data_IF_919859122622
#
_entry.id   IF_919859122622
#
_cell.length_a   1.000
_cell.length_b   1.000
_cell.length_c   1.000
_cell.angle_alpha   90.00
_cell.angle_beta   90.00
_cell.angle_gamma   90.00
#
_symmetry.space_group_name_H-M   'P 1'
#
loop_
_entity.id
_entity.type
_entity.pdbx_description
1 polymer ?
#
# COMPACT_ATOMS: atom_id res chain seq x y z
N UNK A 1 20.54 -15.16 32.37
CA UNK A 1 19.86 -15.39 33.40
C UNK A 1 18.66 -16.18 32.70
N UNK A 2 18.83 -17.54 32.88
CA UNK A 2 18.03 -18.85 32.07
C UNK A 2 17.29 -18.94 33.90
N UNK A 3 16.10 -18.06 33.91
CA UNK A 3 15.49 -19.52 35.01
C UNK A 3 14.92 -20.55 34.38
N UNK A 4 15.66 -21.80 34.77
CA UNK A 4 15.29 -23.56 34.88
C UNK A 4 14.18 -23.00 35.61
N UNK A 5 13.14 -22.79 35.28
CA UNK A 5 11.90 -22.96 36.56
C UNK A 5 12.27 -24.78 36.53
N UNK A 6 12.39 -25.50 37.98
CA UNK A 6 12.12 -26.49 38.31
C UNK A 6 10.43 -27.14 37.40
N UNK A 7 10.00 -28.06 36.63
CA UNK A 7 8.67 -27.89 36.43
C UNK A 7 8.90 -29.45 37.44
N UNK A 8 9.13 -28.84 38.46
CA UNK A 8 8.90 -29.71 39.89
C UNK A 8 8.05 -29.98 40.79
N UNK A 9 6.53 -30.34 39.94
CA UNK A 9 5.42 -30.80 40.33
C UNK A 9 5.17 -31.51 39.41
N UNK A 10 4.83 -32.67 38.98
CA UNK A 10 4.03 -33.50 38.10
C UNK A 10 2.46 -33.35 38.76
N UNK A 11 2.14 -32.60 37.87
CA UNK A 11 0.52 -32.54 38.25
C UNK A 11 -0.49 -33.52 37.30
N UNK A 12 0.39 -34.64 37.79
CA UNK A 12 -0.55 -35.83 36.98
C UNK A 12 -1.59 -35.85 38.18
N UNK A 13 -2.97 -36.10 37.54
CA UNK A 13 -4.30 -36.84 38.16
C UNK A 13 -3.61 -37.72 38.92
N UNK A 14 -4.21 -38.22 40.03
CA UNK A 14 -2.94 -39.03 40.71
C UNK A 14 -4.13 -40.95 39.94
N UNK A 15 -2.90 -41.72 39.60
CA UNK A 15 -2.95 -42.58 38.52
C UNK A 15 -3.65 -43.92 39.43
N UNK A 16 -3.69 -43.94 40.47
CA UNK A 16 -4.59 -44.36 41.22
C UNK A 16 -5.41 -44.10 42.89
N UNK A 17 -6.51 -44.32 43.43
CA UNK A 17 -7.49 -43.45 44.04
C UNK A 17 -6.81 -43.38 45.54
N UNK A 18 -7.34 -42.52 46.12
CA UNK A 18 -6.55 -41.50 47.27
C UNK A 18 -7.37 -42.41 48.34
N UNK A 19 -6.38 -43.65 48.14
CA UNK A 19 -7.04 -44.65 49.54
C UNK A 19 -5.91 -44.74 50.31
N UNK A 20 -6.52 -45.42 51.72
CA UNK A 20 -5.26 -45.74 53.32
C UNK A 20 -4.34 -46.60 52.94
N UNK A 21 -5.16 -48.29 51.59
CA UNK A 21 -4.18 -48.91 51.27
C UNK A 21 -2.99 -48.64 50.52
N UNK A 22 -3.82 -47.55 49.51
CA UNK A 22 -2.61 -47.10 48.70
C UNK A 22 -1.84 -46.36 48.73
N UNK A 23 -2.00 -45.06 50.23
CA UNK A 23 -0.87 -44.22 50.73
C UNK A 23 -0.31 -45.52 51.42
N UNK A 24 -0.27 -46.71 52.50
CA UNK A 24 0.50 -47.58 53.03
C UNK A 24 1.08 -48.15 51.72
N UNK A 25 0.74 -48.44 51.17
CA UNK A 25 1.44 -49.45 49.80
C UNK A 25 2.50 -48.38 49.14
N UNK A 26 2.40 -47.18 48.53
CA UNK A 26 3.10 -46.24 47.81
C UNK A 26 4.33 -45.52 49.07
N UNK A 27 3.66 -45.27 50.50
CA UNK A 27 4.53 -44.64 51.64
C UNK A 27 6.22 -45.90 51.52
N UNK A 28 5.78 -47.00 51.85
CA UNK A 28 7.03 -48.15 52.00
C UNK A 28 7.56 -47.81 50.71
N UNK A 29 7.41 -47.80 49.27
CA UNK A 29 8.05 -47.65 48.34
C UNK A 29 8.94 -46.23 48.26
N UNK A 30 8.67 -45.21 48.71
CA UNK A 30 9.43 -44.16 49.19
C UNK A 30 10.20 -43.55 50.25
N UNK A 31 10.09 -44.43 51.46
CA UNK A 31 10.27 -44.27 52.34
C UNK A 31 12.25 -44.71 52.06
N UNK A 32 12.55 -45.67 51.11
CA UNK A 32 13.77 -46.06 50.75
C UNK A 32 14.36 -45.05 49.71
N UNK A 33 13.52 -43.93 49.50
CA UNK A 33 14.13 -43.04 48.71
C UNK A 33 14.83 -41.73 49.21
N UNK A 34 15.27 -42.00 50.76
CA UNK A 34 16.35 -41.21 50.97
C UNK A 34 17.20 -41.39 51.58
N UNK A 35 17.71 -42.68 51.07
CA UNK A 35 19.14 -43.10 51.34
C UNK A 35 19.83 -43.59 50.56
N UNK A 36 20.02 -43.22 49.52
CA UNK A 36 21.63 -43.88 48.62
C UNK A 36 22.21 -42.41 48.25
N UNK A 37 23.67 -42.27 48.66
CA UNK A 37 24.33 -41.58 48.31
C UNK A 37 24.43 -41.52 46.57
N UNK A 38 24.20 -41.05 45.83
CA UNK A 38 23.84 -40.99 44.68
C UNK A 38 22.91 -41.61 43.53
N UNK A 39 21.66 -41.47 44.14
CA UNK A 39 20.62 -41.45 43.59
C UNK A 39 20.46 -40.43 42.26
N UNK A 40 21.24 -40.27 41.20
CA UNK A 40 20.87 -39.35 39.97
C UNK A 40 19.66 -39.28 39.88
N UNK A 41 18.75 -38.43 40.39
CA UNK A 41 17.61 -37.67 40.09
C UNK A 41 17.81 -37.67 38.43
N UNK A 42 16.82 -38.70 37.96
CA UNK A 42 16.60 -38.54 36.07
C UNK A 42 16.62 -36.92 35.63
N UNK A 43 17.68 -36.18 35.75
CA UNK A 43 18.36 -35.03 34.45
C UNK A 43 17.72 -35.55 33.26
N UNK A 44 17.32 -34.76 32.42
CA UNK A 44 16.79 -35.51 30.77
C UNK A 44 18.15 -35.45 30.80
N UNK A 45 18.10 -36.48 29.85
CA UNK A 45 19.16 -36.78 29.32
C UNK A 45 19.98 -35.60 28.39
N UNK A 46 21.49 -35.45 28.39
CA UNK A 46 21.68 -34.01 27.78
C UNK A 46 21.40 -33.99 26.45
N UNK A 47 21.23 -35.13 25.42
CA UNK A 47 20.71 -35.61 24.52
C UNK A 47 19.39 -34.90 23.92
N UNK A 48 18.60 -35.17 24.95
CA UNK A 48 17.05 -34.82 24.84
C UNK A 48 16.93 -33.36 25.23
N UNK A 49 17.77 -32.60 26.07
CA UNK A 49 17.99 -31.19 25.99
C UNK A 49 18.07 -30.53 24.18
N UNK A 50 19.23 -31.03 24.03
CA UNK A 50 19.90 -30.56 22.84
C UNK A 50 18.90 -30.89 21.70
N UNK A 51 18.00 -32.03 21.86
CA UNK A 51 16.75 -31.93 20.70
C UNK A 51 15.50 -30.76 20.88
N UNK A 52 15.37 -31.02 22.33
CA UNK A 52 14.40 -29.77 22.31
C UNK A 52 14.53 -28.62 22.07
N UNK A 53 16.14 -28.12 22.30
CA UNK A 53 16.48 -26.59 21.85
C UNK A 53 16.75 -26.73 20.28
N UNK A 54 16.93 -27.60 19.24
CA UNK A 54 16.49 -27.97 18.01
C UNK A 54 15.52 -27.94 17.73
N UNK A 55 14.32 -28.23 18.51
CA UNK A 55 13.25 -28.00 17.82
C UNK A 55 12.55 -26.64 17.68
N UNK A 56 12.69 -25.97 19.44
CA UNK A 56 12.27 -24.67 19.30
C UNK A 56 13.30 -23.76 18.54
N UNK A 57 14.26 -23.90 18.22
CA UNK A 57 14.86 -23.42 17.47
C UNK A 57 14.52 -23.46 15.69
N UNK A 58 14.03 -24.74 15.19
CA UNK A 58 13.42 -25.33 14.40
C UNK A 58 11.89 -23.94 14.18
N UNK A 59 11.38 -24.12 15.45
CA UNK A 59 9.90 -23.10 15.80
C UNK A 59 10.42 -22.10 15.55
N UNK A 60 11.01 -21.36 15.71
CA UNK A 60 11.25 -19.72 16.00
C UNK A 60 11.79 -19.83 14.67
N UNK A 61 12.30 -20.20 14.35
CA UNK A 61 12.87 -19.88 12.58
C UNK A 61 11.92 -20.05 11.53
N UNK A 62 10.94 -21.02 11.73
CA UNK A 62 9.77 -21.62 11.17
C UNK A 62 9.12 -20.30 10.79
N UNK A 63 8.39 -19.45 12.25
CA UNK A 63 8.10 -18.37 12.69
C UNK A 63 8.69 -17.18 12.18
N UNK A 64 9.91 -17.17 11.91
CA UNK A 64 10.19 -16.03 11.60
C UNK A 64 9.91 -15.59 9.83
N UNK A 65 10.36 -17.05 9.72
CA UNK A 65 9.93 -17.01 8.15
C UNK A 65 8.77 -16.59 7.62
N UNK A 66 7.61 -16.83 8.57
CA UNK A 66 5.93 -16.91 7.67
C UNK A 66 5.94 -15.10 7.97
N UNK A 67 6.13 -14.81 9.22
CA UNK A 67 6.33 -13.11 9.63
C UNK A 67 6.61 -12.55 8.07
N UNK A 68 8.25 -12.85 8.13
CA UNK A 68 8.68 -12.36 7.28
C UNK A 68 8.10 -12.33 5.33
N UNK A 69 8.05 -13.31 5.11
CA UNK A 69 6.88 -13.75 3.97
C UNK A 69 5.64 -13.16 3.77
N UNK A 70 4.67 -12.77 4.61
CA UNK A 70 3.65 -11.92 5.00
C UNK A 70 3.83 -10.26 4.46
N UNK A 71 5.05 -10.28 5.57
CA UNK A 71 5.39 -8.53 5.28
C UNK A 71 5.58 -8.23 3.91
N UNK A 72 6.31 -9.09 3.40
CA UNK A 72 6.75 -9.29 2.05
C UNK A 72 5.90 -8.61 1.00
N UNK A 73 5.03 -9.57 1.36
CA UNK A 73 3.84 -9.77 0.32
C UNK A 73 2.80 -8.59 0.69
N UNK A 74 2.74 -8.36 1.57
CA UNK A 74 1.96 -6.68 1.97
C UNK A 74 2.91 -5.37 1.59
N UNK A 75 4.46 -5.42 1.58
CA UNK A 75 5.05 -4.41 1.24
C UNK A 75 5.03 -4.92 -0.57
N UNK A 76 4.84 -5.81 -1.15
CA UNK A 76 4.71 -5.99 -2.60
C UNK A 76 3.33 -5.42 -3.03
N UNK A 77 2.18 -5.64 -2.23
CA UNK A 77 1.02 -4.97 -2.53
C UNK A 77 1.29 -3.07 -2.53
N UNK A 78 2.09 -2.88 -1.41
CA UNK A 78 1.53 -1.01 -1.30
C UNK A 78 2.49 -0.73 -2.04
N UNK A 79 3.82 -1.14 -2.48
CA UNK A 79 4.47 -0.77 -3.76
C UNK A 79 3.76 -0.89 -5.15
N UNK A 80 2.77 -1.98 -5.62
CA UNK A 80 2.37 -2.06 -6.78
C UNK A 80 0.98 -0.37 -6.87
N UNK A 81 0.37 -0.06 -5.80
CA UNK A 81 -0.41 0.43 -5.21
C UNK A 81 0.15 1.91 -5.70
N UNK A 82 1.22 2.31 -4.96
CA UNK A 82 2.16 3.75 -5.54
C UNK A 82 2.92 3.58 -6.67
N UNK A 83 3.13 3.16 -7.27
CA UNK A 83 3.60 2.49 -8.64
C UNK A 83 2.58 3.37 -9.65
N UNK A 84 1.34 2.31 -9.39
CA UNK A 84 -0.20 2.98 -10.34
C UNK A 84 -0.03 4.77 -9.86
N UNK A 85 -0.43 4.98 -8.63
CA UNK A 85 -0.22 6.77 -8.17
C UNK A 85 0.53 7.73 -8.93
N UNK A 86 1.80 7.16 -8.67
CA UNK A 86 2.97 7.54 -9.17
C UNK A 86 2.63 7.88 -10.91
N UNK A 87 2.46 6.68 -11.39
CA UNK A 87 1.90 6.32 -13.24
C UNK A 87 1.12 7.66 -13.30
N UNK A 88 -0.36 7.79 -12.65
CA UNK A 88 -1.28 8.71 -13.14
C UNK A 88 -0.83 10.05 -12.91
N UNK A 89 0.01 10.39 -11.20
CA UNK A 89 0.43 11.83 -11.05
C UNK A 89 1.72 12.13 -12.35
N UNK A 90 2.37 11.52 -13.19
CA UNK A 90 3.09 11.64 -14.37
C UNK A 90 2.37 11.85 -15.40
N UNK A 91 1.28 11.36 -15.78
CA UNK A 91 0.34 11.38 -16.53
C UNK A 91 -0.27 12.92 -16.77
N UNK A 92 -0.89 13.35 -15.20
CA UNK A 92 -1.03 14.50 -15.05
C UNK A 92 -0.59 15.77 -15.20
N UNK A 93 0.94 15.28 -15.12
CA UNK A 93 2.27 16.34 -15.06
C UNK A 93 2.43 16.45 -16.78
N UNK A 94 2.87 15.37 -17.41
CA UNK A 94 2.46 15.26 -18.71
C UNK A 94 1.18 16.26 -19.36
N UNK A 95 0.23 15.93 -19.07
CA UNK A 95 -0.76 16.80 -19.09
C UNK A 95 -0.96 18.52 -19.40
N UNK A 96 -0.50 18.71 -17.71
CA UNK A 96 -0.56 20.27 -17.68
C UNK A 96 0.55 20.92 -18.41
N UNK A 97 1.67 20.08 -18.13
CA UNK A 97 2.64 20.38 -19.23
C UNK A 97 2.98 20.86 -20.19
N UNK A 98 1.81 20.10 -20.92
CA UNK A 98 1.14 20.58 -23.14
C UNK A 98 -0.08 21.58 -22.83
N UNK A 99 -1.08 21.66 -21.76
CA UNK A 99 -1.94 22.94 -21.84
C UNK A 99 -0.95 24.10 -21.52
N UNK A 100 -0.08 24.47 -20.57
CA UNK A 100 0.90 25.20 -19.99
C UNK A 100 1.60 25.60 -21.33
N UNK A 101 1.62 24.72 -22.33
CA UNK A 101 2.58 25.39 -23.32
C UNK A 101 1.54 25.82 -24.56
N UNK A 102 0.61 25.32 -24.41
CA UNK A 102 -0.49 25.68 -25.37
C UNK A 102 -1.14 27.32 -25.19
N UNK A 103 -1.39 27.36 -23.99
CA UNK A 103 -1.80 28.42 -23.00
C UNK A 103 -0.70 29.87 -23.62
N UNK A 104 0.32 29.21 -23.29
CA UNK A 104 1.69 30.37 -23.75
C UNK A 104 1.52 30.56 -25.09
N UNK A 105 1.57 29.74 -26.46
CA UNK A 105 1.32 29.53 -27.65
C UNK A 105 0.14 30.44 -27.99
N UNK A 106 -1.09 30.54 -27.41
CA UNK A 106 -1.86 31.20 -27.70
C UNK A 106 -1.78 32.53 -27.38
N UNK A 107 -1.15 32.71 -25.80
CA UNK A 107 -1.02 34.30 -25.43
C UNK A 107 -0.47 35.22 -26.36
N UNK A 108 0.71 34.58 -27.02
CA UNK A 108 1.78 35.03 -27.95
C UNK A 108 0.58 35.31 -28.64
N UNK A 109 0.65 34.07 -29.98
CA UNK A 109 -0.20 34.62 -30.83
C UNK A 109 -1.17 35.47 -31.06
N UNK A 110 -1.99 35.64 -29.54
CA UNK A 110 -2.81 36.98 -29.30
C UNK A 110 -2.33 38.18 -29.15
N UNK A 111 -0.81 38.46 -28.80
CA UNK A 111 -0.12 39.75 -28.25
C UNK A 111 -0.08 39.75 -30.41
N UNK A 112 0.73 39.01 -31.11
CA UNK A 112 0.85 39.36 -32.25
C UNK A 112 -0.18 39.76 -33.47
N UNK A 113 -1.41 39.48 -33.08
CA UNK A 113 -3.21 39.58 -33.81
C UNK A 113 -3.67 40.98 -33.34
N UNK A 114 -2.96 41.83 -31.81
CA UNK A 114 -3.50 42.66 -31.18
C UNK A 114 -2.67 43.59 -31.87
N UNK A 115 -1.28 43.48 -31.77
CA UNK A 115 -0.30 44.19 -32.65
C UNK A 115 -0.30 44.54 -33.63
N UNK A 116 -0.64 43.43 -34.30
CA UNK A 116 -0.97 43.47 -36.07
C UNK A 116 -2.36 44.54 -35.95
N UNK A 117 -3.02 44.33 -35.59
CA UNK A 117 -4.90 44.87 -35.63
C UNK A 117 -4.47 46.23 -35.39
N UNK A 118 -3.52 46.94 -34.32
CA UNK A 118 -3.25 48.30 -33.98
C UNK A 118 -2.55 48.72 -35.34
N UNK A 119 -1.51 48.02 -36.09
CA UNK A 119 -0.67 48.56 -36.92
C UNK A 119 -1.64 48.80 -38.25
N UNK A 120 -2.38 47.88 -38.69
CA UNK A 120 -3.80 48.15 -39.56
C UNK A 120 -4.74 49.18 -39.25
N UNK A 121 -4.89 49.42 -37.91
CA UNK A 121 -5.81 50.95 -37.40
C UNK A 121 -5.40 51.95 -37.45
N UNK A 122 -3.74 52.10 -37.12
CA UNK A 122 -3.64 53.20 -37.57
C UNK A 122 -2.77 53.40 -38.65
N UNK A 123 -2.86 52.83 -39.47
CA UNK A 123 -2.59 53.06 -41.48
C UNK A 123 -3.73 53.39 -41.96
N UNK A 124 -5.14 52.94 -41.72
CA UNK A 124 -6.29 53.14 -42.42
C UNK A 124 -6.48 55.10 -41.30
N UNK A 125 -6.14 55.66 -42.84
CA UNK A 125 -6.65 57.20 -43.15
C UNK A 125 -7.89 57.52 -42.09
N UNK A 126 -8.51 58.45 -41.61
CA UNK A 126 -9.49 59.16 -40.97
C UNK A 126 -10.59 59.49 -42.31
N UNK A 127 -11.09 58.44 -42.50
CA UNK A 127 -12.33 59.11 -43.73
C UNK A 127 -12.93 60.23 -42.98
N UNK A 128 -12.84 60.83 -43.88
CA UNK A 128 -13.96 62.21 -43.43
C UNK A 128 -15.58 62.17 -43.29
N UNK A 129 -15.88 62.94 -42.09
CA UNK A 129 -17.47 62.84 -41.95
C UNK A 129 -18.16 63.84 -42.42
N UNK A 130 -18.70 63.70 -44.36
CA UNK A 130 -19.90 64.18 -45.15
C UNK A 130 -19.59 63.77 -46.29
N UNK A 131 -20.72 62.72 -46.67
CA UNK A 131 -21.34 63.31 -47.67
C UNK A 131 -23.05 62.10 -47.76
N UNK A 132 -23.74 63.34 -47.31
CA UNK A 132 -25.35 62.85 -47.79
C UNK A 132 -25.41 62.54 -49.42
N UNK A 133 -25.84 61.39 -49.51
CA UNK A 133 -26.83 60.97 -50.97
C UNK A 133 -27.07 59.92 -50.52
N UNK A 134 -28.56 60.01 -50.40
CA UNK A 134 -29.75 59.05 -50.69
C UNK A 134 -29.77 58.38 -52.61
N UNK A 135 -29.68 56.92 -52.36
CA UNK A 135 -30.05 56.18 -53.69
C UNK A 135 -30.31 54.83 -53.40
N UNK A 136 -31.71 54.89 -53.14
CA UNK A 136 -32.65 53.48 -52.84
C UNK A 136 -32.31 52.46 -53.96
N UNK A 137 -31.92 51.24 -53.57
CA UNK A 137 -32.50 49.85 -53.87
C UNK A 137 -32.14 48.60 -53.57
N UNK A 138 -33.40 48.04 -52.61
CA UNK A 138 -34.42 47.07 -53.05
C UNK A 138 -33.83 45.56 -53.45
N UNK A 139 -33.96 44.74 -52.26
CA UNK A 139 -34.02 43.48 -52.69
C UNK A 139 -32.63 42.64 -52.08
N UNK A 140 -32.75 41.68 -51.29
CA UNK A 140 -33.62 39.97 -50.58
C UNK A 140 -32.52 39.18 -49.96
N UNK A 141 -33.17 38.77 -49.10
CA UNK A 141 -31.94 38.23 -48.11
C UNK A 141 -32.29 36.68 -48.56
N UNK A 142 -31.32 35.85 -48.96
CA UNK A 142 -31.26 34.68 -49.10
C UNK A 142 -31.25 34.01 -47.89
N UNK A 143 -32.10 32.96 -47.45
CA UNK A 143 -32.38 31.65 -46.60
C UNK A 143 -30.86 30.67 -46.17
N UNK A 144 -31.78 30.48 -45.02
CA UNK A 144 -30.64 29.26 -44.36
C UNK A 144 -30.80 27.92 -45.04
N UNK A 145 -29.71 27.36 -45.35
CA UNK A 145 -29.95 25.69 -45.39
C UNK A 145 -28.78 25.29 -44.16
N UNK A 146 -29.12 24.56 -42.80
CA UNK A 146 -28.73 24.21 -42.03
C UNK A 146 -28.60 22.38 -42.30
N UNK A 147 -27.40 21.11 -42.81
CA UNK A 147 -27.30 20.25 -42.93
C UNK A 147 -26.64 19.94 -41.78
N UNK A 148 -27.23 18.99 -41.16
CA UNK A 148 -26.87 18.12 -40.63
C UNK A 148 -26.10 16.75 -41.14
N UNK A 149 -25.12 16.39 -41.14
CA UNK A 149 -25.13 14.59 -41.39
C UNK A 149 -23.88 13.97 -40.39
N UNK A 150 -24.78 13.13 -39.34
CA UNK A 150 -24.18 11.63 -39.18
C UNK A 150 -23.74 10.62 -39.80
N UNK A 151 -23.02 10.21 -39.21
CA UNK A 151 -22.40 8.55 -40.05
C UNK A 151 -21.53 8.22 -38.81
N UNK A 152 -22.05 7.48 -37.87
CA UNK A 152 -21.80 5.83 -38.58
C UNK A 152 -20.98 5.64 -37.69
#
# INVERSE_FOLDING_TARGET
>A
NYNIIPHGVNFQDPIFPDTAENHRMFASLFQFSNCTPGTQVHSFTPEWEAQEDSRLLCSSVQKALFEEEERVKSLSQKVRSLEKANGHLREKVKTLKRLLRQAQRETTKEQQTLSLKQLYESKTPQTHPDQDTIQDQKNQPLKKVTSKKLRT
#
